data_IF_674529781129
#
_entry.id   IF_674529781129
#
_cell.length_a   1.000
_cell.length_b   1.000
_cell.length_c   1.000
_cell.angle_alpha   90.00
_cell.angle_beta   90.00
_cell.angle_gamma   90.00
#
_symmetry.space_group_name_H-M   'P 1'
#
loop_
_entity.id
_entity.type
_entity.pdbx_description
1 polymer ?
#
# COMPACT_ATOMS: atom_id res chain seq x y z
N UNK A 1 -29.23 -37.66 47.09
CA UNK A 1 -29.33 -36.69 46.33
C UNK A 1 -27.64 -35.98 46.30
N UNK A 2 -26.86 -36.64 47.14
CA UNK A 2 -25.61 -36.19 47.18
C UNK A 2 -24.86 -36.47 45.99
N UNK A 3 -24.77 -37.30 45.21
CA UNK A 3 -24.39 -38.56 43.87
C UNK A 3 -24.99 -37.72 42.39
N UNK A 4 -25.80 -36.82 42.64
CA UNK A 4 -26.72 -36.01 42.05
C UNK A 4 -26.00 -34.93 41.38
N UNK A 5 -25.39 -34.09 42.54
CA UNK A 5 -24.86 -33.04 42.53
C UNK A 5 -23.11 -33.08 42.58
N UNK A 6 -22.54 -34.35 42.33
CA UNK A 6 -21.57 -34.31 42.11
C UNK A 6 -21.22 -35.10 40.51
N UNK A 7 -22.10 -35.31 40.21
CA UNK A 7 -22.27 -35.32 38.55
C UNK A 7 -22.43 -34.20 37.62
N UNK A 8 -23.18 -33.35 38.06
CA UNK A 8 -23.18 -32.03 37.45
C UNK A 8 -22.28 -30.94 37.71
N UNK A 9 -21.32 -30.98 38.69
CA UNK A 9 -19.77 -30.37 38.88
C UNK A 9 -18.86 -30.77 38.36
N UNK A 10 -18.65 -32.23 37.97
CA UNK A 10 -18.39 -32.48 37.31
C UNK A 10 -18.28 -32.41 35.98
N UNK A 11 -19.32 -32.57 35.51
CA UNK A 11 -19.67 -32.49 34.20
C UNK A 11 -19.57 -30.86 33.45
N UNK A 12 -20.10 -30.21 34.42
CA UNK A 12 -19.40 -28.46 34.78
C UNK A 12 -17.90 -27.89 34.43
N UNK A 13 -17.28 -28.89 35.34
CA UNK A 13 -15.71 -28.44 35.10
C UNK A 13 -15.23 -29.29 33.69
N UNK A 14 -15.91 -30.54 33.38
CA UNK A 14 -15.14 -31.07 32.14
C UNK A 14 -15.69 -30.13 30.63
N UNK A 15 -17.09 -29.52 30.72
CA UNK A 15 -17.69 -28.50 29.85
C UNK A 15 -16.55 -27.07 29.92
N UNK A 16 -16.16 -26.40 31.40
CA UNK A 16 -15.36 -25.40 31.12
C UNK A 16 -13.88 -25.41 30.67
N UNK A 17 -13.48 -26.89 31.55
CA UNK A 17 -12.20 -27.40 30.68
C UNK A 17 -12.20 -27.78 29.35
N UNK A 18 -13.23 -28.24 28.50
CA UNK A 18 -13.55 -28.19 26.85
C UNK A 18 -13.59 -26.68 26.50
N UNK A 19 -14.07 -25.98 27.09
CA UNK A 19 -14.31 -25.04 26.43
C UNK A 19 -12.99 -23.66 26.74
N UNK A 20 -12.25 -24.10 27.94
CA UNK A 20 -10.61 -23.43 27.94
C UNK A 20 -9.87 -24.45 26.68
N UNK A 21 -9.87 -25.68 26.27
CA UNK A 21 -8.80 -26.19 25.61
C UNK A 21 -9.87 -26.80 24.33
N UNK A 22 -10.73 -26.03 24.00
CA UNK A 22 -11.41 -25.95 22.71
C UNK A 22 -11.88 -24.56 22.08
N UNK A 23 -11.55 -23.95 23.10
CA UNK A 23 -11.66 -22.54 22.99
C UNK A 23 -10.01 -22.11 21.72
N UNK A 24 -10.68 -21.57 20.46
CA UNK A 24 -10.29 -22.33 19.62
C UNK A 24 -8.83 -21.44 19.46
N UNK A 25 -7.67 -21.44 18.88
CA UNK A 25 -6.32 -21.03 18.46
C UNK A 25 -7.14 -19.88 17.66
N UNK A 26 -7.52 -19.24 17.95
CA UNK A 26 -8.27 -17.60 17.31
C UNK A 26 -6.84 -17.60 16.75
N UNK A 27 -6.47 -16.71 15.36
CA UNK A 27 -5.08 -16.21 14.92
C UNK A 27 -5.07 -15.56 15.99
N UNK A 28 -3.92 -15.39 16.57
CA UNK A 28 -3.00 -14.50 17.25
C UNK A 28 -3.52 -13.35 16.50
N UNK A 29 -4.16 -12.34 17.42
CA UNK A 29 -4.68 -10.80 16.99
C UNK A 29 -3.12 -10.16 16.54
N UNK A 30 -2.01 -10.61 15.63
CA UNK A 30 -0.78 -10.03 15.57
C UNK A 30 -0.85 -8.95 15.24
N UNK A 31 0.27 -8.35 15.36
CA UNK A 31 0.48 -6.43 15.19
C UNK A 31 2.39 -6.68 15.30
N UNK A 32 2.57 -5.88 14.19
CA UNK A 32 4.32 -5.40 14.12
C UNK A 32 4.55 -5.20 15.74
N UNK A 33 6.19 -5.16 15.75
CA UNK A 33 6.68 -4.90 16.81
C UNK A 33 7.05 -3.49 16.91
N UNK A 34 7.32 -2.42 15.69
CA UNK A 34 7.32 -1.59 15.43
C UNK A 34 6.84 -0.86 14.21
N UNK A 35 6.04 0.30 14.77
CA UNK A 35 5.18 0.79 13.54
C UNK A 35 5.51 2.46 13.24
N UNK A 36 5.40 2.75 12.22
CA UNK A 36 5.73 4.23 12.09
C UNK A 36 4.74 4.38 10.63
N UNK A 37 4.12 6.42 10.68
CA UNK A 37 3.49 6.89 10.08
C UNK A 37 4.32 7.30 8.56
N UNK A 38 4.14 7.78 7.74
CA UNK A 38 4.65 8.57 6.47
C UNK A 38 3.41 9.60 5.92
N UNK A 39 3.97 10.50 5.62
CA UNK A 39 3.26 10.90 3.93
C UNK A 39 3.71 11.58 3.09
N UNK A 40 3.44 10.96 2.02
CA UNK A 40 4.08 11.77 0.86
C UNK A 40 4.10 13.38 0.26
N UNK A 41 3.21 13.48 1.13
CA UNK A 41 3.07 15.16 0.67
C UNK A 41 2.47 15.80 -0.44
N UNK A 42 3.21 16.84 -0.78
CA UNK A 42 2.71 17.86 -1.99
C UNK A 42 3.00 16.43 -3.37
N UNK A 43 3.72 15.88 -2.93
CA UNK A 43 3.71 14.66 -4.41
C UNK A 43 2.15 13.98 -4.75
N UNK A 44 1.51 14.09 -3.78
CA UNK A 44 0.17 13.46 -4.07
C UNK A 44 -1.14 14.02 -3.78
N UNK A 45 -1.20 15.30 -3.73
CA UNK A 45 -1.62 16.14 -4.19
C UNK A 45 -3.06 16.14 -4.95
N UNK A 46 -2.74 15.75 -6.44
CA UNK A 46 -4.09 15.14 -7.33
C UNK A 46 -4.47 14.07 -6.80
N UNK A 47 -4.15 13.05 -5.76
CA UNK A 47 -4.83 12.12 -5.22
C UNK A 47 -5.62 12.81 -3.86
N UNK A 48 -5.71 13.71 -3.60
CA UNK A 48 -6.22 14.35 -2.30
C UNK A 48 -7.29 13.65 -1.67
N UNK A 49 -8.48 13.75 -3.09
CA UNK A 49 -9.74 12.96 -2.16
C UNK A 49 -10.12 12.13 -3.37
N UNK A 50 -11.01 11.32 -2.65
CA UNK A 50 -11.92 10.38 -3.86
C UNK A 50 -12.25 10.78 -4.81
N UNK A 51 -12.74 12.49 -4.82
CA UNK A 51 -13.64 13.43 -5.66
C UNK A 51 -12.86 13.79 -6.81
N UNK A 52 -11.31 13.69 -6.49
CA UNK A 52 -10.34 13.70 -7.81
C UNK A 52 -9.95 12.62 -7.99
N UNK A 53 -9.83 11.27 -7.64
CA UNK A 53 -9.69 10.00 -8.24
C UNK A 53 -10.68 9.44 -8.22
N UNK A 54 -11.70 9.38 -8.68
CA UNK A 54 -12.88 8.70 -8.45
C UNK A 54 -13.18 7.21 -9.08
N UNK A 55 -12.14 6.72 -9.87
CA UNK A 55 -11.49 5.49 -10.02
C UNK A 55 -11.57 4.42 -9.02
N UNK A 56 -12.25 3.03 -9.27
CA UNK A 56 -12.10 2.10 -8.48
C UNK A 56 -10.44 1.28 -8.93
N UNK A 57 -10.18 0.82 -7.50
CA UNK A 57 -8.89 0.01 -7.61
C UNK A 57 -9.11 -1.13 -8.43
N UNK A 58 -8.36 -1.42 -9.62
CA UNK A 58 -8.62 -2.51 -10.28
C UNK A 58 -7.28 -3.69 -10.03
N UNK A 59 -7.74 -4.87 -10.01
CA UNK A 59 -6.84 -6.18 -9.89
C UNK A 59 -5.07 -5.66 -10.48
N UNK A 60 -5.48 -5.76 -12.04
CA UNK A 60 -4.18 -5.79 -13.20
C UNK A 60 -3.30 -4.38 -12.52
N UNK A 61 -4.15 -3.53 -11.98
CA UNK A 61 -3.19 -2.07 -11.60
C UNK A 61 -2.61 -2.42 -10.43
N UNK A 62 -3.05 -2.87 -9.15
CA UNK A 62 -2.47 -3.19 -7.81
C UNK A 62 -1.45 -4.02 -8.16
N UNK A 63 -1.51 -5.24 -8.71
CA UNK A 63 -1.01 -6.34 -8.40
C UNK A 63 -0.22 -7.23 -9.53
N UNK A 64 -0.47 -6.53 -10.84
CA UNK A 64 0.71 -6.80 -12.19
C UNK A 64 1.46 -5.76 -12.33
N UNK A 65 1.93 -5.13 -13.17
CA UNK A 65 2.95 -4.03 -14.10
C UNK A 65 3.92 -3.85 -12.89
N UNK A 66 4.20 -5.07 -12.02
CA UNK A 66 5.97 -4.45 -10.95
C UNK A 66 5.56 -5.07 -9.99
N UNK A 67 3.94 -5.54 -9.29
CA UNK A 67 3.54 -5.32 -8.18
C UNK A 67 3.69 -7.25 -7.99
N UNK A 68 4.03 -7.98 -9.12
CA UNK A 68 4.06 -9.80 -9.31
C UNK A 68 5.51 -9.55 -8.49
N UNK A 69 6.96 -8.92 -8.37
CA UNK A 69 7.68 -9.05 -7.62
C UNK A 69 8.59 -7.17 -7.63
N UNK A 70 8.35 -7.40 -6.79
CA UNK A 70 8.72 -5.89 -5.91
C UNK A 70 10.16 -6.17 -5.57
N UNK A 71 11.31 -5.78 -6.37
CA UNK A 71 12.66 -5.49 -6.10
C UNK A 71 13.25 -4.31 -5.62
N UNK A 72 14.03 -4.18 -4.69
CA UNK A 72 14.92 -2.81 -4.36
C UNK A 72 16.14 -3.17 -3.71
N UNK A 73 17.26 -2.64 -3.76
CA UNK A 73 19.08 -2.47 -3.36
C UNK A 73 18.93 -4.50 -3.30
N UNK A 74 18.76 -5.69 -4.30
CA UNK A 74 18.91 -6.85 -4.16
C UNK A 74 18.11 -7.95 -3.56
N UNK A 75 17.57 -7.11 -2.80
CA UNK A 75 15.83 -8.45 -1.98
C UNK A 75 14.97 -7.54 -3.14
N UNK A 76 14.04 -9.30 -3.07
CA UNK A 76 13.43 -9.39 -4.26
C UNK A 76 11.94 -10.14 -3.39
N UNK A 77 10.91 -9.32 -3.60
CA UNK A 77 9.75 -9.96 -2.87
C UNK A 77 8.70 -10.31 -4.04
N UNK A 78 8.34 -11.68 -4.32
CA UNK A 78 7.35 -11.99 -5.11
C UNK A 78 5.93 -12.17 -4.34
N UNK A 79 5.08 -11.49 -5.32
CA UNK A 79 3.54 -11.51 -4.74
C UNK A 79 2.97 -13.65 -4.66
N UNK A 80 2.45 -14.20 -3.58
CA UNK A 80 1.76 -15.50 -3.30
C UNK A 80 0.70 -15.29 -3.07
N UNK A 81 0.18 -14.46 -2.49
CA UNK A 81 -1.08 -14.06 -2.04
C UNK A 81 -1.80 -13.07 -2.52
N UNK A 82 -3.03 -12.84 -2.67
CA UNK A 82 -3.68 -11.40 -3.19
C UNK A 82 -5.24 -11.38 -2.77
N UNK A 83 -5.73 -10.56 -2.56
CA UNK A 83 -7.15 -10.06 -2.30
C UNK A 83 -7.55 -8.69 -2.73
N UNK A 84 -8.21 -8.23 -2.92
CA UNK A 84 -9.18 -6.93 -3.85
C UNK A 84 -10.50 -7.05 -3.16
N UNK A 85 -10.89 -6.36 -2.02
CA UNK A 85 -12.01 -6.20 -1.28
C UNK A 85 -13.18 -4.98 -1.59
N UNK A 86 -14.39 -5.09 -1.42
CA UNK A 86 -15.10 -4.10 -1.45
C UNK A 86 -15.30 -3.58 -0.13
N UNK A 87 -15.14 -4.77 0.96
CA UNK A 87 -15.45 -4.48 2.42
C UNK A 87 -14.36 -4.41 3.34
N UNK A 88 -13.83 -2.96 3.93
CA UNK A 88 -12.44 -2.92 4.30
C UNK A 88 -12.26 -3.43 5.18
N UNK A 89 -13.49 -3.86 6.46
CA UNK A 89 -13.21 -4.24 7.41
C UNK A 89 -12.63 -6.08 7.56
N UNK A 90 -12.81 -6.87 6.35
CA UNK A 90 -12.18 -7.43 5.81
C UNK A 90 -10.87 -8.18 6.03
N UNK A 91 -10.23 -6.88 6.03
CA UNK A 91 -8.57 -6.47 6.03
C UNK A 91 -8.02 -5.85 7.03
N UNK A 92 -8.33 -6.03 8.01
CA UNK A 92 -8.14 -5.73 9.63
C UNK A 92 -8.95 -6.44 10.55
N UNK A 93 -8.26 -6.53 11.82
CA UNK A 93 -8.80 -6.70 13.43
C UNK A 93 -8.96 -5.68 14.10
N UNK A 94 -9.94 -6.04 15.22
CA UNK A 94 -10.05 -4.50 16.34
C UNK A 94 -10.66 -3.55 15.92
N UNK A 95 -12.00 -3.34 16.87
CA UNK A 95 -13.25 -3.15 16.68
C UNK A 95 -13.10 -1.63 16.72
N UNK A 96 -12.02 -0.84 16.81
CA UNK A 96 -11.84 0.81 16.50
C UNK A 96 -10.94 1.02 15.29
N UNK A 97 -10.13 -0.17 14.85
CA UNK A 97 -9.83 0.18 13.53
C UNK A 97 -10.75 -0.24 12.36
N UNK A 98 -11.82 -1.29 12.10
CA UNK A 98 -12.79 -1.34 12.03
C UNK A 98 -13.56 -0.17 11.91
N UNK A 99 -14.01 0.56 13.20
CA UNK A 99 -14.58 1.43 13.27
C UNK A 99 -14.27 2.83 12.06
N UNK A 100 -12.87 2.96 12.25
CA UNK A 100 -12.24 4.22 11.95
C UNK A 100 -12.35 3.67 10.12
N UNK A 101 -12.20 2.82 9.98
CA UNK A 101 -12.24 2.77 8.47
C UNK A 101 -13.76 2.64 8.27
N UNK A 102 -14.95 2.75 8.71
CA UNK A 102 -15.91 3.08 8.32
C UNK A 102 -16.05 4.28 8.65
N UNK A 103 -15.64 5.46 9.04
CA UNK A 103 -15.55 6.92 9.14
C UNK A 103 -15.56 7.33 7.96
N UNK A 104 -13.81 6.60 8.03
CA UNK A 104 -13.00 7.03 6.55
C UNK A 104 -13.66 6.92 5.07
N UNK A 105 -15.23 6.40 5.63
CA UNK A 105 -15.43 6.01 4.01
C UNK A 105 -15.20 4.84 3.36
N UNK A 106 -14.28 3.75 4.08
CA UNK A 106 -13.20 3.00 3.16
C UNK A 106 -14.25 2.00 2.32
N UNK A 107 -13.77 2.11 0.88
CA UNK A 107 -14.58 1.76 0.01
C UNK A 107 -14.05 0.61 -1.11
N UNK A 108 -13.11 0.33 -0.82
CA UNK A 108 -11.68 -0.69 -1.56
C UNK A 108 -10.26 -0.72 -0.80
N UNK A 109 -10.05 -2.29 -0.45
CA UNK A 109 -9.26 -2.70 0.09
C UNK A 109 -8.01 -3.52 -1.07
N UNK A 110 -6.75 -3.68 -0.91
CA UNK A 110 -6.26 -4.41 -1.92
C UNK A 110 -4.97 -4.88 -0.89
N UNK A 111 -5.11 -6.55 -0.83
CA UNK A 111 -3.99 -6.60 -0.09
C UNK A 111 -3.21 -7.80 -0.89
N UNK A 112 -1.80 -7.74 -0.83
CA UNK A 112 -0.53 -8.44 -1.32
C UNK A 112 0.02 -9.23 -0.47
N UNK A 113 0.44 -10.47 -0.68
CA UNK A 113 1.12 -11.28 0.41
C UNK A 113 1.92 -11.50 -0.39
N UNK A 114 3.13 -11.24 0.30
CA UNK A 114 4.75 -11.33 -0.11
C UNK A 114 6.08 -12.44 0.41
N UNK A 115 6.45 -13.18 -0.59
CA UNK A 115 7.84 -13.79 -0.10
C UNK A 115 8.75 -13.16 -0.49
N UNK A 116 9.92 -13.19 0.05
CA UNK A 116 11.39 -13.81 -0.12
C UNK A 116 12.16 -14.75 -0.06
N UNK A 117 13.56 -14.76 -0.14
CA UNK A 117 14.48 -16.23 0.33
C UNK A 117 14.41 -16.19 2.28
N UNK A 118 14.09 -14.57 2.65
CA UNK A 118 14.62 -15.24 4.32
C UNK A 118 13.26 -13.65 4.96
N UNK A 119 12.35 -13.32 4.11
CA UNK A 119 11.47 -12.45 4.86
C UNK A 119 9.79 -12.79 4.27
N UNK A 120 8.80 -12.92 4.91
CA UNK A 120 7.31 -12.88 4.40
C UNK A 120 6.76 -10.86 4.69
N UNK A 121 6.16 -10.63 3.57
CA UNK A 121 5.37 -9.32 4.18
C UNK A 121 4.47 -9.43 3.54
N UNK A 122 3.67 -8.61 3.77
CA UNK A 122 2.08 -7.96 4.09
C UNK A 122 2.02 -6.67 3.13
N UNK A 123 1.09 -6.46 1.92
CA UNK A 123 1.01 -4.81 1.89
C UNK A 123 -0.50 -4.94 1.48
N UNK A 124 -0.85 -3.81 1.99
CA UNK A 124 -2.35 -3.40 2.35
C UNK A 124 -2.36 -1.61 1.27
N UNK A 125 -3.51 -1.74 0.77
CA UNK A 125 -4.11 -0.12 -0.54
C UNK A 125 -5.36 -0.22 0.03
N UNK A 126 -5.73 0.78 1.21
CA UNK A 126 -6.68 1.47 1.32
C UNK A 126 -7.28 2.30 0.30
N UNK A 127 -8.41 2.39 -0.07
CA UNK A 127 -9.74 3.30 -0.91
C UNK A 127 -10.33 4.22 -0.01
N UNK A 128 -9.88 5.78 0.78
CA UNK A 128 -10.54 6.34 1.82
C UNK A 128 -11.96 7.85 1.21
N UNK A 129 -12.13 8.39 2.19
CA UNK A 129 -12.75 9.44 1.28
C UNK A 129 -11.45 10.50 0.89
N UNK A 130 -10.83 10.44 1.93
CA UNK A 130 -9.29 11.64 1.15
C UNK A 130 -8.46 11.57 2.20
N UNK A 131 -7.64 12.43 2.10
CA UNK A 131 -6.46 12.55 2.99
C UNK A 131 -6.04 12.40 4.55
N UNK A 132 -7.35 13.39 4.64
CA UNK A 132 -7.30 13.08 6.47
C UNK A 132 -8.07 11.59 7.03
N UNK A 133 -9.06 11.55 6.31
CA UNK A 133 -9.19 10.04 6.90
C UNK A 133 -8.70 8.68 6.37
N UNK A 134 -7.57 9.32 5.35
CA UNK A 134 -5.93 8.23 5.52
C UNK A 134 -5.31 8.47 6.53
N UNK A 135 -4.93 9.65 7.00
CA UNK A 135 -4.09 9.79 8.36
C UNK A 135 -5.38 9.28 9.57
N UNK A 136 -6.10 9.46 9.58
CA UNK A 136 -7.18 8.99 10.22
C UNK A 136 -7.28 7.63 10.95
N UNK A 137 -7.18 7.26 9.95
CA UNK A 137 -6.81 5.16 9.85
C UNK A 137 -5.82 4.47 10.14
N UNK A 138 -4.47 5.60 9.68
CA UNK A 138 -3.01 5.26 10.20
C UNK A 138 -3.01 5.33 11.58
N UNK A 139 -3.65 6.57 12.21
CA UNK A 139 -3.65 6.64 13.79
C UNK A 139 -4.06 5.28 14.17
N UNK A 140 -5.10 5.28 13.66
CA UNK A 140 -5.87 3.97 14.18
C UNK A 140 -5.13 2.60 14.26
N UNK A 141 -3.96 2.45 13.73
CA UNK A 141 -3.43 1.19 13.58
C UNK A 141 -1.74 1.59 14.51
N UNK A 142 -1.60 3.01 15.72
CA UNK A 142 -0.79 2.84 16.01
C UNK A 142 -0.74 1.81 17.49
N UNK A 143 0.57 1.39 17.70
CA UNK A 143 0.59 0.73 18.62
C UNK A 143 1.17 1.57 20.12
N UNK A 144 0.03 0.77 21.08
CA UNK A 144 0.04 1.55 21.93
C UNK A 144 0.97 1.72 22.82
N UNK A 145 1.12 2.43 23.65
CA UNK A 145 2.02 2.86 24.37
C UNK A 145 1.69 1.87 25.89
N UNK A 146 2.88 1.13 26.58
CA UNK A 146 2.84 0.44 27.62
C UNK A 146 2.77 -0.78 27.74
N UNK A 147 3.02 -1.59 28.26
CA UNK A 147 2.89 -3.32 28.63
C UNK A 147 1.46 -3.85 28.87
N UNK A 148 0.73 -3.17 29.21
CA UNK A 148 -0.46 -3.74 29.51
C UNK A 148 -1.79 -2.93 28.34
N UNK A 149 -1.46 -2.19 27.40
CA UNK A 149 -2.51 -1.46 26.43
C UNK A 149 -2.62 -2.35 25.41
N UNK A 150 -3.96 -2.82 25.24
CA UNK A 150 -4.74 -3.81 24.37
C UNK A 150 -4.36 -2.83 22.63
N UNK A 151 -3.79 -3.46 21.65
CA UNK A 151 -3.99 -2.65 20.46
C UNK A 151 -5.04 -3.28 19.39
N UNK A 152 -5.19 -1.54 19.40
CA UNK A 152 -6.17 -1.03 18.16
C UNK A 152 -7.06 -1.89 17.28
N UNK A 153 -6.15 -2.54 16.50
CA UNK A 153 -6.44 -3.67 15.56
C UNK A 153 -4.98 -3.59 14.44
N UNK A 154 -4.97 -4.31 13.85
CA UNK A 154 -3.99 -4.25 12.59
C UNK A 154 -4.69 -5.10 11.48
N UNK A 155 -3.58 -5.25 10.84
CA UNK A 155 -4.04 -5.80 9.10
C UNK A 155 -4.27 -7.76 9.35
N UNK A 156 -4.78 -8.32 8.40
CA UNK A 156 -5.01 -9.52 8.39
C UNK A 156 -4.32 -9.76 6.65
N UNK A 157 -3.69 -10.44 6.85
CA UNK A 157 -3.15 -11.28 5.58
C UNK A 157 -3.62 -11.89 4.59
N UNK A 158 -3.95 -11.88 3.50
CA UNK A 158 -4.65 -12.47 2.56
C UNK A 158 -4.68 -13.68 2.19
N UNK A 159 -3.67 -14.20 2.83
CA UNK A 159 -3.76 -15.94 3.43
C UNK A 159 -3.49 -16.30 4.40
N UNK A 160 -4.18 -17.46 5.41
CA UNK A 160 -3.67 -18.05 6.33
C UNK A 160 -2.73 -19.02 6.34
N UNK A 161 -1.49 -19.35 5.09
CA UNK A 161 -1.24 -20.75 5.15
C UNK A 161 0.49 -19.92 5.43
N UNK A 162 1.34 -21.19 5.54
CA UNK A 162 2.88 -20.41 5.80
C UNK A 162 3.28 -20.21 4.04
N UNK A 163 3.95 -18.68 5.02
CA UNK A 163 4.33 -18.43 5.95
C UNK A 163 3.68 -17.02 6.70
N UNK A 164 2.49 -17.13 6.16
CA UNK A 164 1.88 -15.69 6.40
C UNK A 164 1.31 -15.78 8.12
N UNK A 165 1.02 -17.31 8.48
CA UNK A 165 0.25 -17.61 9.82
C UNK A 165 1.33 -17.33 10.67
N UNK A 166 2.53 -16.77 10.36
CA UNK A 166 3.92 -16.50 11.51
C UNK A 166 4.18 -14.67 11.86
N UNK A 167 3.08 -14.22 10.98
CA UNK A 167 3.20 -12.66 10.81
C UNK A 167 3.22 -12.38 12.54
N UNK A 168 3.61 -11.14 13.04
CA UNK A 168 3.50 -11.07 14.80
C UNK A 168 4.14 -11.41 15.84
N UNK A 169 4.57 -12.83 15.11
CA UNK A 169 5.16 -14.14 16.21
C UNK A 169 6.70 -13.86 17.00
N UNK A 170 7.32 -13.09 15.48
CA UNK A 170 8.89 -12.37 15.47
C UNK A 170 8.39 -11.12 15.87
N UNK A 171 10.34 -10.86 15.32
CA UNK A 171 10.30 -9.25 15.18
C UNK A 171 10.18 -8.55 13.85
N UNK A 172 9.12 -7.76 13.82
CA UNK A 172 8.51 -7.22 12.57
C UNK A 172 7.91 -5.74 12.71
N UNK A 173 8.41 -5.34 11.55
CA UNK A 173 8.02 -4.01 11.51
C UNK A 173 6.93 -3.39 10.19
N UNK A 174 6.67 -2.63 10.63
CA UNK A 174 5.07 -2.02 9.70
C UNK A 174 5.76 -0.53 9.51
N UNK A 175 4.99 0.05 8.40
CA UNK A 175 5.25 1.22 7.67
C UNK A 175 3.85 1.83 7.32
N UNK A 176 3.15 2.85 7.51
CA UNK A 176 2.09 3.18 6.85
C UNK A 176 2.34 4.63 5.75
N UNK A 177 2.09 5.13 5.09
CA UNK A 177 2.57 5.86 3.94
C UNK A 177 0.58 6.40 3.30
N UNK A 178 0.74 7.79 3.77
CA UNK A 178 -0.29 7.94 3.47
C UNK A 178 0.18 8.57 2.13
N UNK A 179 -1.24 8.54 0.89
CA UNK A 179 -0.96 8.86 -0.50
C UNK A 179 -1.99 9.55 -1.44
N UNK A 180 -2.60 10.61 -0.63
CA UNK A 180 -3.52 11.11 -0.92
C UNK A 180 -4.84 10.64 0.05
N UNK A 181 -6.05 10.49 -0.40
CA UNK A 181 -6.79 9.35 -0.03
C UNK A 181 -6.42 7.78 -0.06
N UNK A 182 -5.35 7.98 -0.69
CA UNK A 182 -5.19 6.38 -0.51
C UNK A 182 -4.34 6.11 0.88
N UNK A 183 -4.15 5.36 1.80
CA UNK A 183 -3.21 4.78 2.65
C UNK A 183 -2.67 3.01 2.42
N UNK A 184 -1.08 3.77 2.36
CA UNK A 184 -0.83 2.15 1.77
C UNK A 184 0.27 1.60 3.31
N UNK A 185 -0.31 0.48 3.14
CA UNK A 185 0.39 -0.27 4.76
C UNK A 185 1.23 -1.40 4.15
N UNK A 186 2.71 -1.62 5.08
CA UNK A 186 3.66 -2.45 4.57
C UNK A 186 4.30 -3.01 6.06
N UNK A 187 4.09 -4.64 6.60
CA UNK A 187 4.43 -5.33 6.81
C UNK A 187 5.36 -6.19 6.53
N UNK A 188 6.45 -6.75 6.84
CA UNK A 188 7.43 -7.29 7.19
C UNK A 188 8.09 -7.70 8.16
N UNK A 189 8.31 -9.35 8.23
CA UNK A 189 9.11 -10.09 9.19
C UNK A 189 9.58 -11.05 8.46
N UNK A 190 11.14 -11.09 9.23
CA UNK A 190 12.06 -12.43 8.97
C UNK A 190 11.84 -13.63 9.18
N UNK A 191 11.32 -15.03 8.38
CA UNK A 191 10.91 -16.18 8.47
C UNK A 191 12.09 -16.88 9.65
N UNK A 192 12.65 -16.22 9.94
CA UNK A 192 13.66 -17.04 11.19
C UNK A 192 13.29 -15.99 12.71
N UNK A 193 12.23 -14.53 12.49
CA UNK A 193 12.19 -14.39 13.49
C UNK A 193 10.99 -15.23 14.63
N UNK A 194 11.68 -15.06 15.82
CA UNK A 194 10.79 -15.50 16.46
C UNK A 194 10.57 -15.49 18.14
N UNK A 195 10.71 -13.90 17.91
CA UNK A 195 10.77 -13.14 18.99
C UNK A 195 10.34 -11.39 18.63
N UNK A 196 9.45 -11.19 18.93
CA UNK A 196 9.08 -9.95 19.16
C UNK A 196 10.41 -8.61 19.66
N UNK A 197 10.98 -9.54 20.75
CA UNK A 197 11.83 -8.17 21.56
C UNK A 197 13.07 -8.48 20.59
N UNK A 198 13.63 -8.94 19.98
CA UNK A 198 14.67 -9.38 19.05
C UNK A 198 14.95 -8.48 17.73
N UNK A 199 15.25 -6.98 18.30
CA UNK A 199 15.21 -6.34 17.29
C UNK A 199 16.10 -6.72 16.04
N UNK A 200 15.76 -6.66 15.14
CA UNK A 200 16.88 -6.98 13.70
C UNK A 200 16.58 -5.36 12.30
N UNK A 201 17.33 -5.33 11.88
CA UNK A 201 16.86 -3.90 11.12
C UNK A 201 16.22 -4.17 9.55
N UNK A 202 15.29 -3.90 9.76
CA UNK A 202 14.43 -3.82 8.39
C UNK A 202 13.67 -2.96 7.69
N UNK A 203 14.83 -1.91 7.53
CA UNK A 203 14.96 -0.92 6.70
C UNK A 203 14.91 -1.20 4.53
N UNK A 204 15.79 -2.75 4.75
CA UNK A 204 15.91 -2.65 3.28
C UNK A 204 14.50 -3.27 3.19
N UNK A 205 14.29 -4.34 3.81
CA UNK A 205 12.65 -5.03 3.12
C UNK A 205 11.44 -3.81 3.24
N UNK A 206 11.08 -3.16 4.05
CA UNK A 206 10.36 -2.00 4.05
C UNK A 206 10.47 -1.42 3.05
N UNK A 207 11.87 -0.76 2.52
CA UNK A 207 11.59 -0.30 1.36
C UNK A 207 11.56 -1.01 0.18
N UNK A 208 11.87 -1.54 0.15
CA UNK A 208 11.56 -2.87 -1.07
C UNK A 208 10.20 -2.95 -1.19
N UNK A 209 9.20 -3.62 -0.04
CA UNK A 209 7.98 -3.64 -0.11
C UNK A 209 7.24 -2.80 -0.11
N UNK A 210 7.75 -1.20 0.17
CA UNK A 210 7.00 -0.05 -0.01
C UNK A 210 6.50 0.21 -1.32
N UNK A 211 7.41 -0.41 -2.21
CA UNK A 211 7.13 -0.01 -3.73
C UNK A 211 5.88 -0.54 -3.99
N UNK A 212 5.09 -0.93 -3.07
CA UNK A 212 3.64 -1.31 -3.69
C UNK A 212 3.00 -0.76 -4.27
N UNK A 213 3.38 1.01 -3.50
CA UNK A 213 2.59 2.06 -4.08
C UNK A 213 2.59 2.36 -5.16
N UNK A 214 3.49 2.06 -5.99
CA UNK A 214 3.93 2.38 -7.13
C UNK A 214 2.67 2.74 -8.34
N UNK A 215 1.10 1.79 -7.98
CA UNK A 215 0.43 2.55 -9.07
C UNK A 215 -0.48 3.52 -8.49
N UNK A 216 -0.17 4.06 -7.76
CA UNK A 216 -0.47 5.75 -7.64
C UNK A 216 0.43 6.79 -7.68
N UNK A 217 1.84 6.62 -8.02
CA UNK A 217 2.45 7.53 -8.83
C UNK A 217 2.15 7.43 -10.18
N UNK A 218 1.95 6.84 -10.76
CA UNK A 218 1.47 5.81 -12.25
C UNK A 218 -0.33 7.09 -12.12
N UNK A 219 -1.02 7.24 -11.45
CA UNK A 219 -2.25 7.52 -11.27
C UNK A 219 -2.06 9.02 -11.29
N UNK A 220 -1.24 9.86 -10.14
CA UNK A 220 -1.12 11.18 -10.42
C UNK A 220 0.01 11.81 -11.60
N UNK A 221 0.70 10.57 -12.22
CA UNK A 221 1.45 11.62 -14.03
C UNK A 221 0.11 11.32 -14.74
N UNK A 222 -0.73 10.01 -15.22
CA UNK A 222 -1.93 10.05 -15.43
C UNK A 222 -2.57 11.03 -15.10
N UNK A 223 -2.82 12.15 -14.07
CA UNK A 223 -3.61 13.31 -14.04
C UNK A 223 -2.53 14.55 -14.17
N UNK A 224 -1.84 14.65 -14.16
CA UNK A 224 -0.89 15.98 -14.80
C UNK A 224 -0.59 15.66 -16.06
N UNK A 225 -0.78 14.45 -16.59
CA UNK A 225 -0.91 14.57 -18.75
C UNK A 225 -2.40 15.19 -18.65
N UNK A 226 -3.54 15.08 -17.79
CA UNK A 226 -5.12 15.32 -18.05
C UNK A 226 -5.16 16.44 -18.33
N UNK A 227 -4.84 17.57 -16.81
CA UNK A 227 -4.76 18.79 -16.84
C UNK A 227 -3.84 19.73 -17.69
N UNK A 228 -2.93 19.21 -18.32
CA UNK A 228 -1.60 20.03 -19.23
C UNK A 228 -2.52 19.82 -20.47
N UNK A 229 -3.11 18.54 -20.77
CA UNK A 229 -4.27 18.87 -22.09
C UNK A 229 -5.12 19.81 -21.52
N UNK A 230 -5.69 19.93 -20.77
CA UNK A 230 -7.39 20.84 -20.44
C UNK A 230 -6.50 21.84 -20.75
N UNK A 231 -5.31 22.58 -19.80
CA UNK A 231 -4.56 23.76 -20.01
C UNK A 231 -4.32 24.24 -21.61
N UNK A 232 -3.70 23.82 -22.15
CA UNK A 232 -3.25 23.71 -23.65
C UNK A 232 -4.95 24.04 -24.71
N UNK A 233 -6.03 24.05 -24.53
CA UNK A 233 -7.19 24.16 -24.54
C UNK A 233 -7.60 25.87 -24.78
N UNK A 234 -7.27 26.53 -24.19
CA UNK A 234 -7.33 28.02 -23.87
C UNK A 234 -6.40 28.80 -24.45
N UNK A 235 -5.60 28.60 -25.21
CA UNK A 235 -4.67 29.69 -25.90
C UNK A 235 -5.00 29.38 -27.55
N UNK A 236 -5.77 29.72 -27.98
CA UNK A 236 -6.51 30.00 -29.44
C UNK A 236 -8.05 30.61 -29.59
N UNK A 237 -7.54 31.83 -29.34
CA UNK A 237 -8.61 32.95 -30.22
C UNK A 237 -8.24 34.04 -29.80
N UNK A 238 -7.21 34.27 -31.19
CA UNK A 238 -7.05 36.03 -31.59
C UNK A 238 -6.79 36.07 -32.72
N UNK A 239 -8.06 35.91 -33.68
CA UNK A 239 -7.63 36.43 -35.24
C UNK A 239 -7.82 38.05 -35.21
N UNK A 240 -6.49 38.33 -35.77
CA UNK A 240 -7.21 39.75 -36.92
C UNK A 240 -6.42 39.68 -38.86
N UNK A 241 -7.21 40.00 -39.14
CA UNK A 241 -7.33 39.95 -40.38
C UNK A 241 -6.44 41.07 -40.92
N UNK A 242 -5.60 40.55 -42.54
CA UNK A 242 -4.97 41.56 -42.83
C UNK A 242 -4.64 41.46 -44.37
N UNK A 243 -4.69 42.52 -44.92
CA UNK A 243 -4.83 41.21 -46.88
C UNK A 243 -3.70 41.75 -47.71
N UNK A 244 -3.29 41.41 -48.59
CA UNK A 244 -2.78 41.50 -50.19
C UNK A 244 -1.26 41.77 -50.38
N UNK A 245 -0.73 41.46 -51.06
CA UNK A 245 0.17 42.04 -52.14
C UNK A 245 1.30 41.20 -52.94
N UNK A 246 0.85 41.13 -53.83
CA UNK A 246 1.56 40.09 -55.20
C UNK A 246 3.07 40.96 -55.68
N UNK A 247 4.16 39.93 -55.40
CA UNK A 247 4.50 40.06 -56.75
C UNK A 247 5.79 39.13 -56.65
N UNK A 248 6.38 38.67 -57.94
CA UNK A 248 7.62 38.08 -58.69
C UNK A 248 8.35 37.05 -57.75
N UNK A 249 8.71 36.03 -58.74
CA UNK A 249 9.47 34.79 -58.96
C UNK A 249 10.54 35.51 -60.11
N UNK A 250 11.94 34.36 -60.24
CA UNK A 250 12.40 33.39 -59.53
C UNK A 250 14.12 33.67 -59.37
N UNK A 251 15.18 32.83 -59.08
CA UNK A 251 16.39 33.03 -58.89
C UNK A 251 17.04 31.80 -58.24
N UNK A 252 17.81 31.25 -59.29
CA UNK A 252 18.95 29.78 -59.39
C UNK A 252 20.23 29.68 -58.42
N UNK A 253 20.38 28.12 -58.16
CA UNK A 253 21.74 28.40 -58.41
C UNK A 253 22.21 28.65 -56.54
N UNK A 254 22.67 27.55 -55.81
CA UNK A 254 23.94 26.11 -56.30
C UNK A 254 24.70 26.05 -55.64
N UNK A 255 25.28 24.76 -55.33
CA UNK A 255 26.38 24.79 -54.79
C UNK A 255 26.73 23.66 -53.51
N UNK A 256 26.79 22.25 -53.95
CA UNK A 256 27.47 21.05 -53.27
C UNK A 256 29.02 21.76 -52.33
N UNK A 257 28.84 21.37 -51.49
CA UNK A 257 30.76 20.46 -50.89
C UNK A 257 30.27 20.24 -49.04
N UNK A 258 29.88 18.84 -49.10
CA UNK A 258 31.30 17.82 -48.86
C UNK A 258 32.20 18.08 -48.18
N UNK A 259 32.30 17.35 -47.35
CA UNK A 259 34.08 17.32 -46.71
C UNK A 259 34.54 16.99 -45.12
N UNK A 260 34.50 15.88 -44.44
CA UNK A 260 35.74 15.29 -43.70
C UNK A 260 35.32 16.19 -42.28
N UNK A 261 35.26 15.58 -40.94
CA UNK A 261 36.43 14.60 -40.33
C UNK A 261 37.14 15.33 -39.54
N UNK A 262 37.23 15.21 -38.05
CA UNK A 262 38.55 14.55 -37.67
C UNK A 262 38.39 14.96 -36.24
N UNK A 263 38.20 13.88 -35.18
CA UNK A 263 39.33 13.46 -33.98
C UNK A 263 39.11 14.64 -32.73
N UNK A 264 39.11 13.64 -31.87
CA UNK A 264 39.19 13.96 -30.19
C UNK A 264 40.62 14.87 -30.23
N UNK A 265 40.82 15.39 -28.99
CA UNK A 265 41.54 14.79 -27.78
C UNK A 265 41.47 15.29 -26.31
N UNK A 266 41.39 13.69 -25.81
CA UNK A 266 41.49 14.36 -24.13
C UNK A 266 42.00 15.01 -23.24
N UNK A 267 41.82 15.86 -22.63
CA UNK A 267 42.49 16.38 -21.25
C UNK A 267 41.44 15.87 -20.21
#
# INVERSE_FOLDING_TARGET
MLFVALGVAVAALAVVLVMEFTGGGGARQAVPAAYQVYSSGESTEMLASREDDPRPLAESEVFERGNEKIDSQGLEFTLTAKALDDTCANAVWGDALVAALEEADCTQVARGGYTSADHVGVAAMFKLRDTEAAQAVAAAMELPEGEEAEPSGFLVPPSTDEPFDKLGSGYSAAEATVNGHYLVVTWVQPLASTSPEEREDLTSPLIALGNFDFPLYRRVLERESVLGVEGGAAESSGAEAGTTGTDAAPGTEGGTLDGTGTEVPVG
#
